data_IF_799220997892
#
_entry.id   IF_799220997892
#
_cell.length_a   1.000
_cell.length_b   1.000
_cell.length_c   1.000
_cell.angle_alpha   90.00
_cell.angle_beta   90.00
_cell.angle_gamma   90.00
#
_symmetry.space_group_name_H-M   'P 1'
#
loop_
_entity.id
_entity.type
_entity.pdbx_description
1 polymer ?
#
# COMPACT_ATOMS: atom_id res chain seq x y z
N UNK A 1 -10.62 -6.80 6.08
CA UNK A 1 -11.27 -5.39 6.13
C UNK A 1 -13.09 -5.60 6.12
N UNK A 2 -13.78 -5.05 7.04
CA UNK A 2 -14.79 -5.20 7.63
C UNK A 2 -15.48 -4.82 6.23
N UNK A 3 -16.96 -4.76 5.90
CA UNK A 3 -17.69 -4.64 4.77
C UNK A 3 -17.97 -3.05 4.29
N UNK A 4 -18.44 -2.10 5.73
CA UNK A 4 -18.41 -0.53 5.49
C UNK A 4 -16.94 0.03 5.28
N UNK A 5 -15.69 -0.55 5.38
CA UNK A 5 -14.83 -0.32 4.84
C UNK A 5 -14.65 -0.54 3.44
N UNK A 6 -14.44 -1.79 2.41
CA UNK A 6 -14.74 -1.92 1.14
C UNK A 6 -16.12 -1.20 0.51
N UNK A 7 -16.62 -0.82 0.64
CA UNK A 7 -17.68 0.04 0.05
C UNK A 7 -17.34 1.65 0.15
N UNK A 8 -16.43 2.14 1.29
CA UNK A 8 -15.75 3.38 0.82
C UNK A 8 -14.69 3.41 0.03
N UNK A 9 -13.30 2.30 0.04
CA UNK A 9 -12.49 2.23 -1.08
C UNK A 9 -12.83 1.61 -2.67
N UNK A 10 -13.80 0.88 -2.74
CA UNK A 10 -14.34 0.94 -4.53
C UNK A 10 -14.32 1.91 -5.05
N UNK A 11 -13.65 0.96 -6.14
CA UNK A 11 -13.45 2.57 -7.22
C UNK A 11 -12.69 3.20 -7.12
N UNK A 12 -11.76 3.91 -6.15
CA UNK A 12 -11.16 4.96 -5.57
C UNK A 12 -9.98 4.71 -6.07
N UNK A 13 -9.23 5.68 -6.90
CA UNK A 13 -7.61 5.81 -6.70
C UNK A 13 -7.28 6.27 -4.71
N UNK A 14 -6.01 4.76 -4.39
CA UNK A 14 -5.74 4.86 -3.06
C UNK A 14 -4.48 5.24 -3.00
N UNK A 15 -4.54 5.81 -1.81
CA UNK A 15 -2.83 6.46 -1.06
C UNK A 15 -2.38 5.82 -0.30
N UNK A 16 -1.48 4.80 -0.17
CA UNK A 16 -0.89 3.89 1.44
C UNK A 16 0.12 5.02 1.76
N UNK A 17 -0.05 5.02 2.95
CA UNK A 17 1.31 6.14 3.75
C UNK A 17 1.91 5.35 4.91
N UNK A 18 2.97 5.20 4.74
CA UNK A 18 3.92 4.53 5.87
C UNK A 18 4.94 5.72 6.16
N UNK A 19 5.37 4.99 7.35
CA UNK A 19 6.88 6.07 7.74
C UNK A 19 8.16 5.65 7.17
N UNK A 20 8.28 4.80 7.24
CA UNK A 20 9.54 4.02 6.69
C UNK A 20 9.16 2.59 5.90
N UNK A 21 9.94 3.00 4.62
CA UNK A 21 9.62 1.28 3.78
C UNK A 21 11.10 0.57 4.41
N UNK A 22 11.60 -0.63 4.09
CA UNK A 22 13.00 -1.85 4.06
C UNK A 22 12.83 -2.28 2.67
N UNK A 23 12.33 -3.56 2.59
CA UNK A 23 12.14 -4.08 1.24
C UNK A 23 11.02 -3.66 0.67
N UNK A 24 9.88 -3.45 1.30
CA UNK A 24 8.55 -2.62 0.56
C UNK A 24 7.45 -3.82 0.44
N UNK A 25 8.38 -4.86 1.20
CA UNK A 25 7.34 -6.16 1.13
C UNK A 25 5.53 -5.54 1.82
N UNK A 26 5.67 -5.10 3.00
CA UNK A 26 4.30 -4.54 3.31
C UNK A 26 3.59 -3.60 2.77
N UNK A 27 3.99 -2.90 1.72
CA UNK A 27 3.40 -1.79 0.59
C UNK A 27 3.07 -2.72 -0.76
N UNK A 28 3.49 -3.76 -0.53
CA UNK A 28 3.57 -4.54 -1.83
C UNK A 28 2.05 -5.53 -1.77
N UNK A 29 2.35 -6.12 -0.55
CA UNK A 29 1.10 -6.96 0.05
C UNK A 29 0.09 -6.14 0.22
N UNK A 30 0.13 -4.70 0.87
CA UNK A 30 -1.11 -4.30 0.76
C UNK A 30 -1.75 -3.59 -0.41
N UNK A 31 -1.10 -3.03 -1.05
CA UNK A 31 -1.55 -2.82 -2.78
C UNK A 31 -2.00 -4.26 -3.74
N UNK A 32 -1.36 -5.22 -3.53
CA UNK A 32 -1.99 -6.11 -3.66
C UNK A 32 -3.06 -6.94 -3.29
N UNK A 33 -3.54 -6.73 -2.44
CA UNK A 33 -4.63 -7.22 -1.62
C UNK A 33 -5.90 -5.91 -1.96
N UNK A 34 -5.42 -4.89 -2.06
CA UNK A 34 -6.30 -3.51 -2.80
C UNK A 34 -6.62 -4.10 -3.99
N UNK A 35 -5.54 -4.34 -5.11
CA UNK A 35 -5.94 -4.31 -6.00
C UNK A 35 -6.88 -5.79 -6.54
N UNK A 36 -6.90 -6.92 -5.53
CA UNK A 36 -7.53 -8.15 -6.05
C UNK A 36 -9.12 -7.80 -5.92
N UNK A 37 -9.30 -6.56 -4.54
CA UNK A 37 -10.66 -6.29 -4.43
C UNK A 37 -11.18 -5.00 -5.51
N UNK A 38 -10.80 -5.05 -6.95
CA UNK A 38 -10.84 -4.14 -8.16
C UNK A 38 -11.00 -2.96 -7.54
N UNK A 39 -10.23 -2.30 -6.86
CA UNK A 39 -10.00 -0.57 -6.73
C UNK A 39 -9.14 0.33 -7.45
N UNK A 40 -9.24 0.83 -8.07
CA UNK A 40 -8.66 1.50 -9.09
C UNK A 40 -7.48 1.66 -8.42
N UNK A 41 -6.27 3.03 -9.19
CA UNK A 41 -4.64 3.28 -9.53
C UNK A 41 -4.27 2.91 -7.54
N UNK A 42 -3.28 2.25 -6.98
CA UNK A 42 -2.46 2.38 -5.52
C UNK A 42 -1.34 2.77 -5.79
N UNK A 43 -1.24 3.55 -4.97
CA UNK A 43 0.13 4.62 -5.00
C UNK A 43 0.69 4.22 -3.79
N UNK A 44 1.83 4.94 -3.21
CA UNK A 44 2.67 3.76 -1.96
C UNK A 44 3.70 5.45 -1.92
N UNK A 45 3.28 6.06 -0.30
CA UNK A 45 3.72 7.20 0.09
C UNK A 45 4.84 6.67 0.88
N UNK A 46 6.16 6.85 1.51
CA UNK A 46 7.02 6.93 2.33
C UNK A 46 7.86 8.34 3.14
N UNK A 47 7.84 8.20 3.81
CA UNK A 47 8.85 9.04 4.75
C UNK A 47 10.56 9.01 4.88
N UNK A 48 10.36 7.75 4.53
CA UNK A 48 11.99 7.10 4.53
C UNK A 48 11.89 5.92 4.09
N UNK A 49 13.22 5.70 3.42
CA UNK A 49 13.68 4.34 3.05
C UNK A 49 14.84 3.88 3.27
N UNK A 50 14.71 2.27 4.21
CA UNK A 50 16.14 1.93 4.72
C UNK A 50 17.02 1.46 3.30
N UNK A 51 18.02 1.79 3.07
CA UNK A 51 19.34 1.60 2.17
C UNK A 51 20.24 0.78 3.20
N UNK A 52 20.61 -0.40 2.60
CA UNK A 52 21.24 -1.71 2.70
C UNK A 52 22.41 -1.07 2.07
N UNK A 53 23.47 -0.46 3.10
CA UNK A 53 24.65 -0.07 2.56
C UNK A 53 25.34 -1.78 2.51
N UNK A 54 26.47 -1.98 1.85
CA UNK A 54 26.87 -3.15 0.89
C UNK A 54 27.53 -4.32 1.68
N UNK A 55 27.44 -6.03 1.45
CA UNK A 55 28.20 -6.34 1.92
C UNK A 55 29.36 -6.14 2.09
#
# INVERSE_FOLDING_TARGET
MPQDQRHRIANRPLLLIDDVITTGAALYEAARNLHRVGNGPVRGLVLARVLRDGL
#
